data_IF_920365925644
#
_entry.id   IF_920365925644
#
_cell.length_a   1.000
_cell.length_b   1.000
_cell.length_c   1.000
_cell.angle_alpha   90.00
_cell.angle_beta   90.00
_cell.angle_gamma   90.00
#
_symmetry.space_group_name_H-M   'P 1'
#
loop_
_entity.id
_entity.type
_entity.pdbx_description
1 polymer ?
#
# COMPACT_ATOMS: atom_id res chain seq x y z
N UNK A 1 25.02 -47.63 57.27
CA UNK A 1 24.73 -49.91 57.00
C UNK A 1 23.44 -49.57 55.77
N UNK A 2 23.52 -50.52 54.62
CA UNK A 2 22.85 -50.88 53.69
C UNK A 2 22.60 -49.34 52.88
N UNK A 3 23.72 -50.09 51.46
CA UNK A 3 23.64 -50.44 50.36
C UNK A 3 22.02 -49.83 49.47
N UNK A 4 22.06 -49.10 48.14
CA UNK A 4 22.53 -50.24 47.15
C UNK A 4 22.93 -49.34 45.80
N UNK A 5 24.17 -49.59 45.15
CA UNK A 5 24.36 -48.98 43.81
C UNK A 5 23.69 -49.58 42.70
N UNK A 6 23.62 -49.39 41.51
CA UNK A 6 23.56 -49.70 40.33
C UNK A 6 23.81 -49.10 38.84
N UNK A 7 24.68 -49.23 38.40
CA UNK A 7 25.16 -48.82 36.92
C UNK A 7 24.08 -48.69 36.23
N UNK A 8 24.49 -47.68 34.70
CA UNK A 8 24.68 -47.84 33.26
C UNK A 8 22.99 -47.77 32.41
N UNK A 9 23.38 -46.85 31.39
CA UNK A 9 23.61 -46.82 30.10
C UNK A 9 23.09 -45.91 29.44
N UNK A 10 24.00 -45.22 28.49
CA UNK A 10 23.58 -44.16 27.43
C UNK A 10 22.87 -44.65 26.76
N UNK A 11 22.32 -44.05 25.70
CA UNK A 11 21.54 -43.74 24.29
C UNK A 11 21.33 -42.66 23.51
N UNK A 12 22.44 -42.25 23.05
CA UNK A 12 21.99 -41.55 21.98
C UNK A 12 20.56 -41.38 20.92
N UNK A 13 19.95 -39.92 21.09
CA UNK A 13 18.87 -40.44 19.61
C UNK A 13 18.66 -39.08 18.96
N UNK A 14 19.33 -38.84 18.15
CA UNK A 14 18.72 -37.46 17.05
C UNK A 14 16.74 -37.98 16.66
N UNK A 15 16.59 -36.81 17.18
CA UNK A 15 15.48 -36.67 16.47
C UNK A 15 14.95 -35.60 15.20
N UNK A 16 14.73 -36.36 14.08
CA UNK A 16 14.48 -35.64 12.59
C UNK A 16 13.27 -35.10 13.12
N UNK A 17 13.01 -33.78 12.61
CA UNK A 17 11.62 -33.11 12.13
C UNK A 17 11.71 -32.75 10.41
N UNK A 18 11.61 -33.00 9.52
CA UNK A 18 10.43 -33.91 9.79
C UNK A 18 9.60 -32.86 8.59
N UNK A 19 9.63 -32.96 7.28
CA UNK A 19 9.11 -31.95 6.17
C UNK A 19 7.62 -33.05 6.13
N UNK A 20 6.55 -31.52 6.45
CA UNK A 20 5.52 -32.15 6.13
C UNK A 20 4.60 -31.54 4.89
N UNK A 21 5.04 -32.41 4.02
CA UNK A 21 4.47 -32.30 2.42
C UNK A 21 2.95 -31.99 2.64
N UNK A 22 2.10 -31.16 2.22
CA UNK A 22 0.69 -30.60 2.37
C UNK A 22 -0.02 -31.40 0.96
N UNK A 23 -0.22 -32.40 0.76
CA UNK A 23 -0.57 -32.73 -0.64
C UNK A 23 -2.80 -32.39 -0.64
N UNK A 24 -3.00 -31.56 -0.72
CA UNK A 24 -4.13 -31.38 -1.05
C UNK A 24 -5.04 -31.48 -2.08
N UNK A 25 -5.41 -32.25 -2.73
CA UNK A 25 -6.20 -31.98 -3.82
C UNK A 25 -7.68 -31.11 -3.86
N UNK A 26 -7.59 -29.93 -4.55
CA UNK A 26 -8.44 -29.14 -4.22
C UNK A 26 -9.44 -29.45 -5.64
N UNK A 27 -10.58 -29.84 -5.27
CA UNK A 27 -11.57 -30.26 -6.87
C UNK A 27 -11.94 -28.83 -6.72
N UNK A 28 -11.87 -27.75 -7.56
CA UNK A 28 -12.68 -26.70 -8.13
C UNK A 28 -14.12 -25.99 -7.48
N UNK A 29 -13.59 -25.17 -6.79
CA UNK A 29 -14.37 -23.65 -7.00
C UNK A 29 -14.43 -23.46 -9.17
N UNK A 30 -15.01 -23.19 -9.38
CA UNK A 30 -15.36 -22.56 -10.93
C UNK A 30 -15.77 -21.29 -11.11
N UNK A 31 -14.79 -20.62 -10.34
CA UNK A 31 -15.10 -19.14 -10.48
C UNK A 31 -14.49 -18.87 -12.03
N UNK A 32 -14.72 -17.64 -12.28
CA UNK A 32 -14.00 -17.16 -13.42
C UNK A 32 -12.19 -17.11 -13.15
N UNK A 33 -11.66 -17.45 -14.70
CA UNK A 33 -10.57 -17.76 -14.79
C UNK A 33 -9.41 -16.86 -14.74
N UNK A 34 -10.20 -15.78 -15.08
CA UNK A 34 -8.92 -14.43 -14.46
C UNK A 34 -10.50 -12.96 -14.91
N UNK A 35 -10.24 -12.22 -14.67
CA UNK A 35 -11.07 -10.48 -14.49
C UNK A 35 -10.02 -9.74 -15.78
N UNK A 36 -8.80 -9.94 -15.13
CA UNK A 36 -7.85 -9.47 -16.49
C UNK A 36 -6.49 -10.19 -17.11
N UNK A 37 -5.75 -9.64 -17.91
CA UNK A 37 -4.74 -9.84 -18.52
C UNK A 37 -3.05 -10.49 -17.36
N UNK A 38 -3.40 -9.78 -16.27
CA UNK A 38 -2.82 -10.39 -15.12
C UNK A 38 -2.78 -11.54 -14.13
N UNK A 39 -4.16 -11.40 -13.82
CA UNK A 39 -4.77 -13.26 -13.01
C UNK A 39 -4.48 -13.80 -14.37
N UNK A 40 -4.10 -14.01 -15.23
CA UNK A 40 -3.77 -14.95 -16.38
C UNK A 40 -2.14 -15.26 -16.64
N UNK A 41 -1.72 -14.29 -15.96
CA UNK A 41 0.23 -14.06 -15.80
C UNK A 41 0.48 -14.73 -14.92
N UNK A 42 -0.37 -14.57 -13.73
CA UNK A 42 -0.40 -15.24 -12.29
C UNK A 42 -0.77 -16.62 -12.02
N UNK A 43 -1.66 -16.92 -12.79
CA UNK A 43 -2.35 -18.25 -13.26
C UNK A 43 -1.55 -19.64 -14.21
N UNK A 44 -0.98 -18.78 -15.12
CA UNK A 44 -0.45 -19.78 -16.14
C UNK A 44 0.95 -19.33 -16.23
N UNK A 45 1.66 -18.43 -15.82
CA UNK A 45 2.96 -17.54 -15.81
C UNK A 45 3.02 -16.89 -16.73
N UNK A 46 4.62 -16.86 -17.84
CA UNK A 46 4.49 -16.24 -18.40
C UNK A 46 3.72 -16.98 -19.99
N UNK A 47 3.38 -15.86 -21.42
CA UNK A 47 2.93 -16.55 -22.20
C UNK A 47 4.35 -16.68 -23.30
N UNK A 48 4.26 -17.53 -23.73
CA UNK A 48 5.10 -18.12 -24.80
C UNK A 48 5.78 -16.77 -25.62
N UNK A 49 6.83 -16.63 -25.81
CA UNK A 49 7.59 -15.65 -27.05
C UNK A 49 6.38 -15.14 -28.25
N UNK A 50 6.55 -14.11 -28.36
CA UNK A 50 5.29 -13.37 -28.91
C UNK A 50 4.10 -13.01 -28.73
N UNK A 51 3.00 -13.61 -27.85
CA UNK A 51 2.14 -13.68 -27.22
C UNK A 51 1.66 -13.17 -25.91
N UNK A 52 1.05 -12.52 -25.85
CA UNK A 52 0.33 -11.66 -24.32
C UNK A 52 -1.09 -12.40 -24.42
N UNK A 53 -1.38 -12.81 -22.87
CA UNK A 53 -2.77 -13.32 -22.12
C UNK A 53 -3.69 -12.46 -22.04
N UNK A 54 -4.77 -12.37 -22.67
CA UNK A 54 -5.79 -11.42 -22.60
C UNK A 54 -7.19 -12.59 -21.77
N UNK A 55 -7.58 -11.55 -21.28
CA UNK A 55 -8.99 -12.24 -20.51
C UNK A 55 -9.90 -12.09 -21.16
N UNK A 56 -10.07 -13.06 -21.80
CA UNK A 56 -11.85 -13.07 -22.86
C UNK A 56 -12.93 -14.50 -22.25
N UNK A 57 -14.09 -13.59 -21.97
CA UNK A 57 -15.31 -14.58 -21.38
C UNK A 57 -14.49 -14.85 -19.99
N UNK A 58 -13.63 -14.33 -19.02
CA UNK A 58 -13.39 -14.80 -18.12
C UNK A 58 -12.79 -15.90 -18.15
N UNK A 59 -11.64 -16.15 -19.29
CA UNK A 59 -10.88 -17.64 -19.86
C UNK A 59 -9.47 -16.68 -20.27
N UNK A 60 -8.35 -17.29 -19.88
CA UNK A 60 -6.95 -17.04 -20.04
C UNK A 60 -6.47 -17.60 -21.67
N UNK A 61 -6.53 -16.55 -22.55
CA UNK A 61 -6.21 -16.87 -23.75
C UNK A 61 -5.42 -16.40 -24.29
N UNK A 62 -3.57 -17.45 -25.03
CA UNK A 62 -2.92 -16.31 -25.34
C UNK A 62 -3.24 -15.62 -27.02
N UNK A 63 -3.14 -14.85 -27.29
CA UNK A 63 -2.84 -13.80 -28.36
C UNK A 63 -2.08 -13.80 -28.91
N UNK A 64 -1.09 -13.65 -30.06
CA UNK A 64 -0.27 -12.82 -30.71
C UNK A 64 -0.69 -11.47 -30.15
N UNK A 65 0.83 -10.77 -30.04
CA UNK A 65 0.56 -9.58 -29.24
C UNK A 65 1.04 -8.60 -31.16
N UNK A 66 -0.01 -7.96 -31.67
CA UNK A 66 -0.55 -7.67 -33.16
C UNK A 66 0.37 -5.85 -32.28
N UNK A 67 0.91 -5.39 -33.25
CA UNK A 67 1.37 -4.39 -32.88
C UNK A 67 0.07 -3.67 -33.49
N UNK A 68 0.15 -2.49 -32.87
CA UNK A 68 -1.36 -1.20 -33.35
C UNK A 68 -0.63 -0.52 -33.99
N UNK A 69 -0.93 -0.76 -36.00
CA UNK A 69 -0.51 0.26 -36.95
C UNK A 69 -1.65 1.61 -36.50
N UNK A 70 -0.15 2.99 -36.63
CA UNK A 70 -1.33 4.03 -36.99
C UNK A 70 -2.32 4.10 -37.91
N UNK A 71 -3.04 4.25 -38.30
CA UNK A 71 -4.41 4.10 -39.31
C UNK A 71 -3.65 5.29 -40.32
N UNK A 72 -3.56 4.42 -41.84
CA UNK A 72 -3.58 5.30 -42.88
C UNK A 72 -5.50 4.74 -43.91
N UNK A 73 -6.32 5.53 -43.87
CA UNK A 73 -7.26 5.05 -44.88
C UNK A 73 -6.96 5.00 -46.46
N UNK A 74 -7.71 4.34 -47.16
CA UNK A 74 -8.51 4.14 -48.85
C UNK A 74 -7.42 3.59 -49.51
N UNK A 75 -7.97 2.76 -50.48
CA UNK A 75 -7.88 2.21 -51.91
C UNK A 75 -7.18 1.54 -52.54
N UNK A 76 -8.16 0.54 -53.18
CA UNK A 76 -7.65 0.21 -54.65
C UNK A 76 -6.34 -1.34 -54.97
N UNK A 77 -6.44 -2.56 -55.41
CA UNK A 77 -6.01 -3.20 -56.43
C UNK A 77 -5.15 -4.63 -56.31
N UNK A 78 -6.08 -5.27 -57.58
CA UNK A 78 -5.59 -6.50 -57.32
C UNK A 78 -4.46 -6.89 -58.51
N UNK A 79 -3.63 -7.04 -58.07
CA UNK A 79 -2.64 -7.88 -59.07
C UNK A 79 -1.48 -8.61 -58.42
N UNK A 80 -0.92 -9.82 -58.57
CA UNK A 80 -0.85 -11.25 -59.46
C UNK A 80 0.29 -10.70 -60.14
N UNK A 81 1.62 -11.32 -59.40
CA UNK A 81 2.49 -11.51 -59.61
C UNK A 81 3.71 -12.64 -58.77
N UNK A 82 4.25 -13.57 -59.23
CA UNK A 82 4.75 -14.58 -58.76
C UNK A 82 6.43 -14.43 -58.78
N UNK A 83 7.22 -13.95 -57.58
CA UNK A 83 8.61 -14.36 -57.91
C UNK A 83 9.17 -14.77 -56.60
N UNK A 84 10.26 -15.50 -56.76
CA UNK A 84 10.92 -16.00 -54.99
C UNK A 84 12.24 -15.33 -54.76
N UNK A 85 12.01 -14.42 -54.44
CA UNK A 85 13.19 -13.27 -53.44
C UNK A 85 13.52 -13.83 -52.44
N UNK A 86 14.24 -14.16 -51.98
CA UNK A 86 15.27 -14.73 -51.11
C UNK A 86 14.50 -14.06 -49.73
N UNK A 87 14.57 -14.46 -48.66
CA UNK A 87 14.78 -14.04 -47.02
C UNK A 87 15.57 -13.37 -46.68
N UNK A 88 15.17 -11.83 -46.01
CA UNK A 88 16.57 -11.59 -45.35
C UNK A 88 15.51 -10.30 -44.72
N UNK A 89 13.97 -10.65 -44.39
CA UNK A 89 13.80 -9.54 -43.24
C UNK A 89 14.71 -9.93 -42.27
N UNK A 90 15.18 -8.64 -42.00
CA UNK A 90 16.02 -8.36 -40.83
C UNK A 90 14.65 -8.10 -39.82
N UNK A 91 14.10 -8.94 -38.66
CA UNK A 91 13.30 -8.79 -37.82
C UNK A 91 13.81 -8.29 -36.91
N UNK A 92 13.45 -6.81 -36.70
CA UNK A 92 13.88 -5.51 -36.06
C UNK A 92 12.89 -6.05 -35.05
N UNK A 93 12.66 -6.69 -34.36
CA UNK A 93 12.31 -7.17 -32.83
C UNK A 93 12.94 -5.80 -32.09
N UNK A 94 12.08 -5.07 -31.74
CA UNK A 94 12.54 -3.78 -31.23
C UNK A 94 12.85 -4.68 -29.99
N UNK A 95 13.97 -4.65 -29.58
CA UNK A 95 14.26 -5.03 -28.25
C UNK A 95 13.48 -4.20 -26.80
N UNK A 96 13.09 -4.83 -26.31
CA UNK A 96 12.25 -4.04 -24.83
C UNK A 96 13.26 -2.76 -24.67
N UNK A 97 13.01 -1.56 -24.82
CA UNK A 97 13.80 -0.37 -24.71
C UNK A 97 13.89 -0.07 -23.22
N UNK A 98 15.32 -0.63 -22.91
CA UNK A 98 15.89 -0.35 -22.00
C UNK A 98 15.40 1.13 -21.27
N UNK A 99 15.30 0.88 -19.94
CA UNK A 99 14.99 2.26 -18.87
C UNK A 99 15.64 3.48 -18.91
N UNK A 100 16.90 3.02 -19.38
CA UNK A 100 18.12 3.75 -19.33
C UNK A 100 17.68 4.95 -20.45
N UNK A 101 17.03 4.65 -22.11
CA UNK A 101 16.96 4.94 -23.49
C UNK A 101 15.40 5.27 -23.23
N UNK A 102 14.43 5.26 -22.58
CA UNK A 102 13.22 5.85 -22.70
C UNK A 102 13.08 7.25 -22.05
N UNK A 103 12.09 8.24 -22.70
CA UNK A 103 12.56 9.39 -22.56
C UNK A 103 11.27 9.59 -20.95
N UNK A 104 11.99 10.26 -20.13
CA UNK A 104 11.02 10.58 -18.83
C UNK A 104 11.13 12.13 -18.82
N UNK A 105 9.87 11.59 -18.35
CA UNK A 105 9.37 13.80 -17.29
C UNK A 105 9.47 13.51 -15.96
N UNK A 106 10.48 14.86 -16.30
CA UNK A 106 11.19 15.55 -15.09
C UNK A 106 10.45 15.47 -13.93
N UNK A 107 8.96 15.09 -13.52
CA UNK A 107 8.17 15.02 -12.69
C UNK A 107 7.68 13.61 -12.62
N UNK A 108 7.09 13.14 -13.60
CA UNK A 108 6.10 12.25 -14.00
C UNK A 108 7.35 10.39 -14.13
N UNK A 109 8.45 10.95 -14.72
CA UNK A 109 8.92 9.56 -15.42
C UNK A 109 8.29 9.01 -16.62
N UNK A 110 8.29 7.92 -16.45
CA UNK A 110 7.69 7.31 -17.17
C UNK A 110 5.81 7.08 -17.05
N UNK A 111 5.31 7.67 -15.98
CA UNK A 111 4.48 7.37 -16.07
C UNK A 111 2.89 8.66 -16.54
N UNK A 112 2.02 8.04 -16.61
CA UNK A 112 1.08 9.31 -17.18
C UNK A 112 0.24 9.18 -16.77
N UNK A 113 -0.01 10.70 -16.65
CA UNK A 113 -0.96 11.66 -15.77
C UNK A 113 -2.59 11.54 -16.81
N UNK A 114 -3.74 10.79 -15.93
CA UNK A 114 -4.87 10.57 -16.43
C UNK A 114 -6.22 11.96 -16.76
N UNK A 115 -6.85 12.15 -17.43
CA UNK A 115 -7.77 13.09 -17.53
C UNK A 115 -8.35 13.47 -15.62
N UNK A 116 -8.57 14.63 -15.41
CA UNK A 116 -9.58 14.85 -14.30
C UNK A 116 -8.53 15.07 -13.48
N UNK A 117 -7.14 14.92 -13.75
CA UNK A 117 -5.89 15.19 -12.45
C UNK A 117 -5.00 16.04 -12.91
N UNK A 118 -4.12 16.57 -11.85
CA UNK A 118 -3.20 17.75 -12.90
C UNK A 118 -1.93 17.62 -11.26
N UNK A 119 -0.72 17.86 -12.40
CA UNK A 119 0.22 17.85 -11.67
C UNK A 119 0.55 19.35 -10.98
N UNK A 120 0.77 19.21 -10.03
CA UNK A 120 0.64 20.72 -9.56
C UNK A 120 1.90 21.37 -9.17
N UNK A 121 2.80 20.64 -8.58
CA UNK A 121 4.58 20.86 -7.93
C UNK A 121 5.00 19.83 -7.80
N UNK A 122 6.53 19.60 -7.96
CA UNK A 122 7.20 18.59 -7.14
C UNK A 122 8.64 19.36 -6.41
N UNK A 123 8.57 18.30 -5.81
CA UNK A 123 10.10 18.78 -4.84
C UNK A 123 11.13 17.34 -4.99
N UNK A 124 12.33 17.16 -5.10
CA UNK A 124 13.39 16.03 -4.92
C UNK A 124 13.26 15.51 -3.09
N UNK A 125 13.13 13.80 -3.42
CA UNK A 125 13.28 13.80 -2.02
C UNK A 125 14.29 12.91 -1.84
N UNK A 126 15.03 13.23 -0.49
CA UNK A 126 16.37 12.17 -0.58
C UNK A 126 15.78 10.49 -0.24
N UNK A 127 17.08 9.29 -1.11
CA UNK A 127 16.70 8.28 -1.55
C UNK A 127 16.71 7.69 -0.18
N UNK A 128 17.15 7.66 0.96
CA UNK A 128 17.07 7.04 2.29
C UNK A 128 16.08 7.26 3.35
N UNK A 129 15.09 8.82 2.83
CA UNK A 129 13.75 8.26 3.07
C UNK A 129 12.92 7.38 2.46
N UNK A 130 11.96 6.36 3.15
CA UNK A 130 11.09 5.23 2.67
C UNK A 130 9.61 5.73 3.17
N UNK A 131 9.74 6.47 3.85
CA UNK A 131 8.02 6.95 4.69
C UNK A 131 7.97 8.87 4.65
N UNK A 132 6.36 8.99 4.69
CA UNK A 132 6.19 10.61 4.38
C UNK A 132 5.15 10.53 4.81
N UNK A 133 5.06 11.71 5.15
CA UNK A 133 3.57 11.94 6.34
C UNK A 133 3.93 13.79 5.79
N UNK A 134 2.43 14.40 5.87
CA UNK A 134 2.27 15.80 5.69
C UNK A 134 1.38 16.21 6.70
N UNK A 135 2.08 17.25 7.52
CA UNK A 135 0.69 18.26 8.53
C UNK A 135 0.49 19.90 8.35
N UNK A 136 -0.45 20.00 8.11
CA UNK A 136 -0.96 21.40 8.29
C UNK A 136 -0.17 21.98 9.01
N UNK A 137 -0.21 23.07 9.09
CA UNK A 137 0.89 24.22 9.63
C UNK A 137 0.05 26.09 9.85
N UNK A 138 0.31 27.01 9.94
CA UNK A 138 -0.21 28.24 10.01
C UNK A 138 -0.44 28.71 8.39
N UNK A 139 -1.37 29.33 7.83
CA UNK A 139 -1.62 30.24 6.66
C UNK A 139 -1.61 29.17 5.69
N UNK A 140 -1.64 28.29 5.66
CA UNK A 140 -2.01 26.72 4.67
C UNK A 140 -0.43 26.02 4.21
N UNK A 141 0.58 26.65 4.68
CA UNK A 141 1.57 25.72 4.80
C UNK A 141 1.69 23.96 5.24
N UNK A 142 2.16 23.29 4.85
CA UNK A 142 2.61 21.92 4.98
C UNK A 142 4.12 21.81 5.49
N UNK A 143 4.14 20.94 6.96
CA UNK A 143 5.42 20.65 7.04
C UNK A 143 5.20 19.27 6.64
N UNK A 144 6.50 18.75 6.16
CA UNK A 144 6.44 17.33 5.52
C UNK A 144 7.41 16.86 6.23
N UNK A 145 7.24 15.48 6.83
CA UNK A 145 8.15 14.48 7.43
C UNK A 145 8.30 13.24 6.82
N UNK A 146 9.58 12.54 7.26
CA UNK A 146 10.02 11.31 6.83
C UNK A 146 10.50 10.65 7.43
N UNK A 147 10.37 8.79 7.40
CA UNK A 147 11.46 8.07 7.71
C UNK A 147 12.52 7.69 6.98
N UNK A 148 13.80 8.17 7.63
CA UNK A 148 15.18 8.01 7.22
C UNK A 148 15.31 6.39 7.40
N UNK A 149 16.12 5.95 6.41
CA UNK A 149 17.36 4.25 7.07
C UNK A 149 17.77 4.40 7.65
N UNK A 150 18.01 5.49 8.40
CA UNK A 150 18.76 5.68 9.88
C UNK A 150 17.56 5.16 11.09
N UNK A 151 16.48 5.11 10.48
CA UNK A 151 14.90 4.78 11.49
C UNK A 151 14.98 6.01 12.44
N UNK A 152 15.27 6.94 12.15
CA UNK A 152 14.33 8.11 12.79
C UNK A 152 13.18 8.71 11.75
N UNK A 153 13.08 9.65 12.12
CA UNK A 153 11.84 10.90 11.81
C UNK A 153 12.29 11.90 11.88
N UNK A 154 12.54 12.51 10.32
CA UNK A 154 12.85 14.30 10.68
C UNK A 154 11.78 14.70 9.94
N UNK A 155 11.70 16.10 10.11
CA UNK A 155 11.08 17.25 9.11
C UNK A 155 12.11 17.54 7.89
N UNK A 156 11.18 16.91 6.80
CA UNK A 156 11.82 17.14 5.79
C UNK A 156 11.77 18.98 5.05
N UNK A 157 10.70 19.91 5.77
CA UNK A 157 10.40 21.42 5.29
C UNK A 157 9.42 21.76 5.01
N UNK A 158 9.27 22.44 4.46
CA UNK A 158 7.85 23.20 4.17
C UNK A 158 7.28 23.15 2.72
N UNK A 159 6.45 22.11 2.28
CA UNK A 159 5.99 22.02 1.16
C UNK A 159 6.21 23.39 0.42
N UNK A 160 6.10 22.95 -0.95
CA UNK A 160 7.62 22.42 -1.88
C UNK A 160 8.67 22.29 -1.39
N UNK A 161 9.12 22.95 -0.85
CA UNK A 161 10.33 23.33 -0.07
C UNK A 161 10.88 22.17 0.75
N UNK A 162 11.15 20.83 0.07
CA UNK A 162 11.99 19.68 0.90
C UNK A 162 13.66 19.78 1.08
N UNK A 163 13.84 19.99 2.17
CA UNK A 163 15.94 19.93 1.75
C UNK A 163 16.08 18.97 3.13
N UNK A 164 15.14 18.59 4.36
CA UNK A 164 15.81 18.20 4.70
C UNK A 164 16.40 18.38 6.11
N UNK A 165 16.35 17.85 7.58
CA UNK A 165 16.78 18.46 9.11
C UNK A 165 18.08 17.59 8.63
N UNK A 166 19.06 18.12 9.03
CA UNK A 166 20.23 16.80 9.65
C UNK A 166 20.05 16.19 11.03
N UNK A 167 19.17 16.80 11.80
CA UNK A 167 18.90 16.61 13.39
C UNK A 167 17.81 15.51 13.08
N UNK A 168 17.37 14.70 14.23
CA UNK A 168 16.08 13.78 13.97
C UNK A 168 15.21 14.18 14.73
N UNK A 169 14.05 14.19 14.63
CA UNK A 169 13.20 14.35 15.82
C UNK A 169 12.77 13.46 16.48
N UNK A 170 12.79 11.98 16.38
CA UNK A 170 12.93 10.61 17.57
C UNK A 170 12.91 9.43 16.62
N UNK A 171 13.59 8.99 17.51
CA UNK A 171 14.26 7.44 17.15
C UNK A 171 12.68 6.62 16.74
N UNK A 172 12.38 6.12 15.54
CA UNK A 172 11.21 4.90 15.13
C UNK A 172 11.35 3.62 16.00
N UNK A 173 12.33 3.36 16.39
CA UNK A 173 13.22 2.35 17.40
C UNK A 173 13.43 3.07 18.57
N UNK A 174 12.82 2.63 19.69
CA UNK A 174 12.98 3.25 21.23
C UNK A 174 14.58 2.82 21.59
N UNK A 175 14.96 3.98 22.08
CA UNK A 175 16.21 3.87 22.69
C UNK A 175 16.54 2.67 23.32
N UNK A 176 17.86 2.07 22.92
CA UNK A 176 18.44 1.05 23.41
C UNK A 176 17.89 -0.34 22.40
N UNK A 177 16.93 0.03 21.72
CA UNK A 177 15.75 -1.06 20.98
C UNK A 177 16.57 -2.01 19.97
N UNK A 178 15.72 -2.89 19.81
CA UNK A 178 16.21 -3.67 18.71
C UNK A 178 17.12 -3.17 17.06
N UNK A 179 18.03 -3.43 17.49
CA UNK A 179 19.08 -3.38 15.73
C UNK A 179 18.40 -3.81 14.54
N UNK A 180 17.77 -5.35 14.51
CA UNK A 180 16.96 -5.91 13.45
C UNK A 180 15.82 -5.46 13.26
N UNK A 181 15.27 -4.20 14.01
CA UNK A 181 14.43 -4.02 13.66
C UNK A 181 13.87 -3.11 12.18
N UNK A 182 12.71 -3.57 11.59
CA UNK A 182 11.94 -3.66 10.14
C UNK A 182 10.94 -2.02 10.28
N UNK A 183 11.45 -0.44 10.51
CA UNK A 183 10.67 0.65 10.41
C UNK A 183 9.50 -0.18 9.59
N UNK A 184 8.53 0.07 9.94
CA UNK A 184 6.68 0.30 9.40
C UNK A 184 6.80 1.09 7.64
N UNK A 185 6.55 1.28 6.72
CA UNK A 185 6.69 2.56 5.49
C UNK A 185 5.03 3.16 6.12
N UNK A 186 4.91 3.38 7.21
CA UNK A 186 3.25 4.39 7.92
C UNK A 186 4.68 5.50 8.56
N UNK A 187 4.49 6.71 8.44
CA UNK A 187 4.61 7.87 9.24
C UNK A 187 2.97 8.61 9.20
N UNK A 188 2.28 8.96 10.04
CA UNK A 188 0.76 9.58 9.94
C UNK A 188 0.63 10.59 11.37
N UNK A 189 -0.07 11.62 10.94
CA UNK A 189 -0.28 12.56 12.15
C UNK A 189 -1.75 12.93 12.72
N UNK A 190 -1.86 12.93 13.67
CA UNK A 190 -2.96 13.53 14.25
C UNK A 190 -3.28 15.28 14.81
N UNK A 191 -2.36 15.61 13.87
CA UNK A 191 -2.03 17.60 13.73
C UNK A 191 -1.51 17.53 14.73
N UNK A 192 -1.08 17.06 15.62
CA UNK A 192 -0.07 17.65 16.68
C UNK A 192 1.03 16.36 17.32
N UNK A 193 0.61 15.44 16.73
CA UNK A 193 1.33 14.30 16.87
C UNK A 193 1.72 13.25 16.11
N UNK A 194 2.93 12.79 15.54
CA UNK A 194 3.41 11.72 14.70
C UNK A 194 3.45 10.52 14.94
N UNK A 195 3.17 9.53 14.31
CA UNK A 195 3.05 8.06 14.63
C UNK A 195 3.79 7.16 13.90
N UNK A 196 4.87 6.87 14.04
CA UNK A 196 5.27 5.82 13.17
C UNK A 196 5.67 4.40 14.21
N UNK A 197 6.35 3.54 13.82
CA UNK A 197 6.65 2.03 14.34
C UNK A 197 7.62 1.21 13.35
N UNK A 198 7.94 0.44 14.33
CA UNK A 198 8.63 -1.39 13.45
C UNK A 198 7.89 -2.55 14.05
N UNK A 199 8.58 -3.53 13.41
CA UNK A 199 8.21 -5.35 13.50
C UNK A 199 9.26 -5.87 13.51
N UNK A 200 9.10 -6.79 14.61
CA UNK A 200 10.36 -7.89 14.08
C UNK A 200 9.75 -8.94 13.90
N UNK A 201 11.20 -9.55 13.11
CA UNK A 201 10.87 -11.04 12.60
C UNK A 201 9.72 -12.21 13.54
N UNK A 202 9.77 -11.66 14.39
CA UNK A 202 8.58 -12.86 15.32
C UNK A 202 7.47 -12.04 15.41
N UNK A 203 6.93 -10.95 14.29
CA UNK A 203 6.13 -10.34 14.48
C UNK A 203 5.62 -9.24 15.39
N UNK A 204 6.65 -9.73 16.79
CA UNK A 204 6.65 -8.42 17.66
C UNK A 204 7.31 -7.02 17.10
N UNK A 205 6.75 -5.66 18.19
CA UNK A 205 7.39 -4.50 17.60
C UNK A 205 6.61 -3.59 18.03
N UNK A 206 6.79 -2.16 17.82
CA UNK A 206 6.18 -0.99 18.78
C UNK A 206 5.61 0.02 17.92
N UNK A 207 4.47 0.91 18.15
CA UNK A 207 4.39 2.38 17.64
C UNK A 207 4.75 2.72 18.15
N UNK A 208 5.50 4.28 17.53
CA UNK A 208 6.31 5.12 18.48
C UNK A 208 5.43 6.68 18.18
N UNK A 209 4.48 7.22 19.48
CA UNK A 209 3.85 8.02 18.86
C UNK A 209 5.15 9.54 19.74
N UNK A 210 5.11 11.00 18.89
CA UNK A 210 6.23 11.87 19.56
C UNK A 210 5.35 12.77 18.77
N UNK A 211 5.19 13.35 20.59
CA UNK A 211 4.16 14.87 20.46
C UNK A 211 5.26 16.38 19.87
N UNK A 212 4.91 16.91 18.75
CA UNK A 212 5.61 18.08 18.33
C UNK A 212 5.61 19.24 18.56
N UNK A 213 4.67 19.11 19.43
CA UNK A 213 4.89 20.34 20.74
C UNK A 213 5.52 20.15 22.18
N UNK A 214 5.44 18.93 23.03
CA UNK A 214 6.60 18.90 23.89
C UNK A 214 7.72 18.26 23.26
N UNK A 215 7.94 17.79 22.21
CA UNK A 215 9.19 16.88 22.10
C UNK A 215 8.88 15.68 23.27
N UNK A 216 8.07 15.09 23.10
CA UNK A 216 7.88 13.66 24.04
C UNK A 216 8.04 12.58 23.21
N UNK A 217 8.53 11.31 23.45
CA UNK A 217 7.91 10.15 22.79
C UNK A 217 7.41 8.92 23.50
N UNK A 218 6.66 8.43 23.12
CA UNK A 218 5.64 6.98 24.20
C UNK A 218 6.08 6.25 23.06
N UNK A 219 6.60 5.12 23.44
CA UNK A 219 6.64 4.11 22.82
C UNK A 219 5.36 2.69 23.28
N UNK A 220 4.76 2.17 22.35
CA UNK A 220 3.85 1.10 22.89
C UNK A 220 3.70 -0.08 21.99
N UNK A 221 3.54 -1.11 23.29
CA UNK A 221 3.77 -2.78 22.10
C UNK A 221 3.10 -2.80 21.19
N UNK A 222 3.03 -2.99 19.72
CA UNK A 222 2.16 -3.64 18.84
C UNK A 222 2.50 -5.04 18.32
N UNK A 223 1.97 -5.80 17.63
CA UNK A 223 1.65 -7.05 17.01
C UNK A 223 1.99 -7.29 15.39
N UNK A 224 2.25 -7.35 14.65
CA UNK A 224 2.43 -7.92 13.57
C UNK A 224 3.17 -6.43 12.74
N UNK A 225 2.92 -6.64 11.18
CA UNK A 225 3.38 -4.74 10.57
C UNK A 225 1.65 -4.83 10.71
N UNK A 226 2.01 -3.05 10.49
CA UNK A 226 0.60 -2.03 10.77
C UNK A 226 0.77 -1.01 9.48
N UNK A 227 -0.87 -0.75 9.27
CA UNK A 227 -0.88 0.19 8.91
C UNK A 227 -1.59 1.13 9.66
N UNK A 228 -1.73 2.35 9.67
CA UNK A 228 -2.18 3.67 10.52
C UNK A 228 -3.01 4.77 9.57
N UNK A 229 -3.63 5.61 10.87
CA UNK A 229 -4.24 6.92 10.45
C UNK A 229 -4.37 7.65 11.05
N UNK A 230 -3.86 8.98 10.93
CA UNK A 230 -4.45 9.91 12.16
C UNK A 230 -5.71 10.45 12.05
N UNK A 231 -6.48 11.09 13.04
CA UNK A 231 -7.28 11.48 13.37
C UNK A 231 -7.47 12.42 14.53
N UNK A 232 -8.09 13.45 14.52
CA UNK A 232 -7.62 14.57 15.95
C UNK A 232 -8.07 13.42 16.87
N UNK A 233 -6.77 13.84 17.69
CA UNK A 233 -6.81 13.72 18.77
C UNK A 233 -7.00 11.54 18.99
N UNK A 234 -6.62 11.19 17.88
CA UNK A 234 -6.48 9.59 18.07
C UNK A 234 -5.59 9.04 16.98
N UNK A 235 -5.13 7.81 17.18
CA UNK A 235 -4.58 6.86 15.85
C UNK A 235 -5.72 5.88 15.82
N UNK A 236 -5.45 5.61 14.07
CA UNK A 236 -6.04 4.13 14.29
C UNK A 236 -5.44 3.17 13.04
N UNK A 237 -5.06 2.16 13.98
CA UNK A 237 -3.48 1.06 14.05
C UNK A 237 -3.96 -0.49 13.63
N UNK A 238 -4.11 -0.50 12.36
CA UNK A 238 -4.70 -2.01 12.00
C UNK A 238 -3.48 -2.97 12.36
N UNK A 239 -3.35 -4.03 13.29
CA UNK A 239 -2.16 -4.96 13.70
C UNK A 239 -3.19 -5.95 14.10
N UNK A 240 -2.28 -7.03 14.77
CA UNK A 240 -2.73 -8.32 15.30
C UNK A 240 -2.28 -7.72 16.88
N UNK A 241 -2.47 -7.09 17.38
CA UNK A 241 -2.49 -6.65 18.90
C UNK A 241 -1.80 -5.17 18.98
N UNK A 242 -2.60 -4.32 20.17
CA UNK A 242 -1.66 -3.43 20.66
C UNK A 242 -2.09 -2.97 22.21
N UNK A 243 -0.99 -2.76 23.09
CA UNK A 243 -0.50 -2.56 24.53
C UNK A 243 -2.11 -2.02 24.31
N UNK A 244 -2.52 -2.46 26.18
CA UNK A 244 -3.37 -2.33 27.08
C UNK A 244 -4.62 -2.21 26.22
N UNK A 245 -4.96 -3.36 25.48
CA UNK A 245 -6.08 -4.41 24.61
C UNK A 245 -6.35 -5.48 25.25
N UNK A 246 -7.54 -5.91 25.97
CA UNK A 246 -7.36 -7.54 26.44
C UNK A 246 -7.72 -8.67 25.28
N UNK A 247 -8.52 -8.01 24.33
CA UNK A 247 -8.34 -8.58 22.99
C UNK A 247 -7.37 -8.93 22.14
N UNK A 248 -6.82 -10.08 21.81
CA UNK A 248 -5.86 -10.22 20.86
C UNK A 248 -6.39 -10.88 19.11
N UNK A 249 -5.45 -10.18 18.42
CA UNK A 249 -5.98 -10.69 17.29
C UNK A 249 -5.93 -9.67 15.98
N UNK A 250 -6.16 -9.85 14.65
CA UNK A 250 -6.22 -9.01 13.42
C UNK A 250 -7.53 -7.71 13.50
N UNK A 251 -7.02 -6.82 14.15
CA UNK A 251 -7.98 -5.62 14.13
C UNK A 251 -8.22 -4.85 13.77
N UNK A 252 -8.43 -3.75 14.03
CA UNK A 252 -8.11 -2.35 13.59
C UNK A 252 -8.23 -1.91 15.15
N UNK A 253 -7.27 -1.49 15.84
CA UNK A 253 -6.91 -0.74 17.23
C UNK A 253 -7.37 0.86 17.00
N UNK A 254 -7.87 1.64 18.20
CA UNK A 254 -7.85 2.87 18.37
C UNK A 254 -6.75 3.37 19.54
N UNK A 255 -5.85 4.09 19.72
CA UNK A 255 -5.42 4.68 20.58
C UNK A 255 -5.24 6.72 20.41
N UNK A 256 -6.44 6.48 21.66
CA UNK A 256 -6.37 8.01 21.78
C UNK A 256 -5.31 8.24 22.40
N UNK A 257 -5.11 9.73 21.84
CA UNK A 257 -3.80 11.01 22.52
C UNK A 257 -4.31 11.72 23.36
N UNK A 258 -5.20 11.73 23.82
CA UNK A 258 -5.73 13.49 24.79
C UNK A 258 -5.09 12.87 26.21
N UNK A 259 -5.31 11.72 26.60
CA UNK A 259 -4.63 11.34 28.24
C UNK A 259 -3.40 10.69 28.06
N UNK A 260 -2.85 11.03 29.37
CA UNK A 260 -1.44 9.98 30.07
C UNK A 260 -1.62 9.59 31.07
N UNK A 261 -2.03 7.73 30.88
CA UNK A 261 -1.37 7.14 29.47
C UNK A 261 -2.23 7.16 28.36
N UNK A 262 -2.08 7.00 27.75
CA UNK A 262 -2.96 7.09 26.08
C UNK A 262 -3.94 5.73 26.12
N UNK A 263 -4.91 6.20 25.63
CA UNK A 263 -6.42 4.88 26.59
C UNK A 263 -6.60 4.26 24.57
N UNK A 264 -7.02 2.88 25.16
CA UNK A 264 -6.69 1.90 23.77
C UNK A 264 -7.56 1.36 23.53
N UNK A 265 -8.51 1.54 22.56
CA UNK A 265 -10.02 0.24 22.38
C UNK A 265 -9.58 -0.52 20.76
N UNK A 266 -10.42 -2.19 20.79
CA UNK A 266 -10.17 -2.16 19.41
C UNK A 266 -11.53 -1.91 19.06
N UNK A 267 -11.09 -0.68 17.55
CA UNK A 267 -12.29 -0.27 17.26
C UNK A 267 -13.38 -1.08 15.66
N UNK A 268 -12.61 -1.84 15.23
CA UNK A 268 -13.25 -2.49 14.94
C UNK A 268 -12.62 -4.11 14.18
N UNK A 269 -13.58 -5.07 14.03
CA UNK A 269 -13.13 -6.55 13.98
C UNK A 269 -13.29 -6.52 13.01
N UNK A 270 -12.63 -7.82 11.75
CA UNK A 270 -12.64 -8.19 10.48
C UNK A 270 -14.11 -9.11 9.96
N UNK A 271 -14.36 -9.17 8.85
CA UNK A 271 -15.58 -10.50 8.97
C UNK A 271 -14.92 -11.39 8.33
N UNK A 272 -13.97 -11.88 8.48
CA UNK A 272 -13.19 -13.19 8.22
C UNK A 272 -12.39 -13.72 9.80
N UNK A 273 -12.14 -15.08 9.75
CA UNK A 273 -11.52 -15.43 10.94
C UNK A 273 -10.22 -15.13 10.56
N UNK A 274 -9.39 -15.76 9.42
CA UNK A 274 -8.16 -16.23 9.17
C UNK A 274 -7.81 -14.16 8.37
N UNK A 275 -7.48 -13.40 9.25
CA UNK A 275 -7.07 -11.82 8.61
C UNK A 275 -5.43 -11.75 8.88
N UNK A 276 -5.09 -10.97 7.85
CA UNK A 276 -4.06 -10.20 8.51
C UNK A 276 -4.03 -8.58 8.48
N UNK A 277 -2.98 -7.66 8.58
CA UNK A 277 -2.91 -6.53 8.59
C UNK A 277 -3.42 -5.63 7.42
N UNK A 278 -4.09 -4.81 6.85
CA UNK A 278 -4.57 -4.91 5.52
C UNK A 278 -4.16 -3.22 5.69
N UNK A 279 -4.95 -2.44 4.86
CA UNK A 279 -4.01 -0.52 4.43
C UNK A 279 -5.68 0.33 5.02
N UNK A 280 -4.97 0.82 6.02
CA UNK A 280 -5.78 2.20 6.42
C UNK A 280 -5.85 3.30 5.57
N UNK A 281 -7.08 4.41 5.18
CA UNK A 281 -6.67 5.61 4.75
C UNK A 281 -7.49 6.87 4.99
N UNK A 282 -7.41 8.10 5.40
CA UNK A 282 -8.11 9.04 5.48
C UNK A 282 -8.59 10.05 4.62
N UNK A 283 -9.85 10.61 4.23
CA UNK A 283 -10.39 11.30 3.16
C UNK A 283 -10.25 13.00 4.53
N UNK A 284 -10.94 13.97 2.84
CA UNK A 284 -10.68 14.97 3.71
C UNK A 284 -11.86 15.37 3.80
N UNK A 285 -13.34 14.40 3.92
CA UNK A 285 -14.32 14.35 4.42
C UNK A 285 -14.35 13.58 5.33
N UNK A 286 -13.36 13.09 6.06
CA UNK A 286 -13.51 12.44 7.13
C UNK A 286 -13.94 10.85 7.47
N UNK A 287 -14.18 10.42 6.18
CA UNK A 287 -14.49 8.89 5.96
C UNK A 287 -13.00 8.19 5.78
N UNK A 288 -13.03 7.12 7.11
CA UNK A 288 -12.26 6.25 7.10
C UNK A 288 -11.77 5.16 6.55
N UNK A 289 -11.03 5.07 6.07
CA UNK A 289 -11.24 3.61 4.73
C UNK A 289 -10.12 2.32 5.88
N UNK A 290 -11.04 1.04 6.42
CA UNK A 290 -10.30 -0.16 7.19
C UNK A 290 -10.18 -0.99 6.35
N UNK A 291 -9.16 -1.25 6.22
CA UNK A 291 -8.72 -2.76 5.44
C UNK A 291 -8.15 -3.76 5.87
N UNK A 292 -8.38 -4.68 5.50
CA UNK A 292 -7.89 -6.02 6.13
C UNK A 292 -7.15 -7.15 4.76
N UNK A 293 -6.01 -8.29 5.00
CA UNK A 293 -6.01 -9.04 4.35
C UNK A 293 -6.55 -10.30 4.62
N UNK A 294 -7.75 -10.72 3.36
CA UNK A 294 -8.43 -11.81 3.78
C UNK A 294 -8.29 -13.07 2.80
N UNK A 295 -6.79 -13.42 2.32
CA UNK A 295 -6.92 -13.77 1.19
C UNK A 295 -6.53 -12.99 0.00
N UNK A 296 -7.12 -11.70 0.38
CA UNK A 296 -6.91 -10.83 -0.85
C UNK A 296 -6.92 -9.29 0.46
N UNK A 297 -5.87 -7.79 -0.66
CA UNK A 297 -6.59 -6.80 0.28
C UNK A 297 -8.22 -6.31 0.41
N UNK A 298 -8.81 -6.22 0.80
CA UNK A 298 -10.46 -5.74 1.41
C UNK A 298 -9.86 -4.19 2.02
N UNK A 299 -11.20 -3.35 1.62
CA UNK A 299 -11.20 -2.46 1.73
C UNK A 299 -12.64 -1.83 2.15
N UNK A 300 -12.84 -1.11 3.10
CA UNK A 300 -14.20 -0.83 3.79
C UNK A 300 -14.35 0.56 3.89
N UNK A 301 -15.40 1.19 3.67
CA UNK A 301 -15.27 2.96 3.84
C UNK A 301 -16.33 3.05 5.18
N UNK A 302 -16.00 3.90 6.25
CA UNK A 302 -16.64 3.77 7.11
C UNK A 302 -16.70 5.90 7.93
N UNK A 303 -18.08 5.72 7.70
CA UNK A 303 -18.39 7.23 8.14
C UNK A 303 -18.42 7.93 9.26
N UNK A 304 -17.91 9.09 9.34
CA UNK A 304 -17.56 9.93 11.02
C UNK A 304 -18.65 9.34 11.83
N UNK A 305 -20.50 9.47 11.32
CA UNK A 305 -21.06 8.88 11.66
C UNK A 305 -21.29 7.47 12.49
N UNK A 306 -20.45 6.93 11.68
CA UNK A 306 -20.60 5.48 12.33
C UNK A 306 -19.65 5.11 13.36
N UNK A 307 -18.48 5.54 12.71
CA UNK A 307 -17.25 5.33 13.56
C UNK A 307 -16.74 6.13 15.17
N UNK A 308 -17.11 7.29 14.76
CA UNK A 308 -16.70 8.26 15.85
C UNK A 308 -18.03 8.08 17.24
N UNK A 309 -19.04 7.35 17.24
CA UNK A 309 -19.70 7.03 18.60
C UNK A 309 -18.59 5.59 18.79
N UNK A 310 -18.30 4.96 18.09
CA UNK A 310 -17.83 3.77 18.39
C UNK A 310 -16.12 4.04 19.16
N UNK A 311 -15.79 4.94 18.68
CA UNK A 311 -14.18 5.40 19.12
C UNK A 311 -14.20 6.31 20.50
N UNK A 312 -15.42 6.62 20.29
CA UNK A 312 -15.83 7.69 22.13
C UNK A 312 -16.14 6.64 22.86
N UNK A 313 -16.96 6.10 22.87
CA UNK A 313 -17.49 4.70 23.77
C UNK A 313 -16.44 3.70 23.95
N UNK A 314 -15.88 3.21 23.28
CA UNK A 314 -14.12 2.43 23.27
C UNK A 314 -15.01 1.12 22.88
N UNK A 315 -15.81 1.21 21.79
CA UNK A 315 -16.52 -0.30 21.71
C UNK A 315 -15.86 -0.43 19.96
N UNK A 316 -16.55 -1.61 19.48
CA UNK A 316 -15.98 -2.06 18.28
C UNK A 316 -17.12 -1.80 17.56
N UNK A 317 -16.81 -1.73 16.21
CA UNK A 317 -17.45 -1.53 14.93
C UNK A 317 -17.51 -3.21 14.42
N UNK A 318 -18.81 -3.34 13.46
CA UNK A 318 -18.66 -4.58 12.67
C UNK A 318 -18.59 -4.24 10.98
N UNK A 319 -17.34 -4.47 10.15
CA UNK A 319 -16.81 -4.17 9.16
C UNK A 319 -17.87 -4.60 8.07
N UNK A 320 -19.16 -6.07 8.62
CA UNK A 320 -19.85 -6.74 7.73
C UNK A 320 -20.88 -5.66 7.78
N UNK A 321 -21.43 -5.01 7.96
CA UNK A 321 -22.28 -3.98 8.28
C UNK A 321 -22.93 -3.47 7.23
N UNK A 322 -24.29 -2.68 6.92
CA UNK A 322 -24.63 -2.40 5.94
C UNK A 322 -24.49 -0.92 5.39
N UNK A 323 -23.55 0.39 6.80
CA UNK A 323 -23.17 1.01 6.74
C UNK A 323 -21.51 0.99 6.15
N UNK A 324 -21.01 -0.04 6.33
CA UNK A 324 -19.32 0.15 5.94
C UNK A 324 -19.54 -0.65 5.20
N UNK A 325 -19.59 -0.56 3.76
CA UNK A 325 -19.48 -0.75 2.32
C UNK A 325 -18.01 -1.12 1.96
N UNK A 326 -18.08 -2.67 1.54
CA UNK A 326 -16.63 -2.87 0.76
C UNK A 326 -16.48 -2.22 -0.24
N UNK A 327 -15.19 -1.29 -0.37
CA UNK A 327 -14.81 0.10 -1.49
C UNK A 327 -13.89 -0.75 -2.69
N UNK A 328 -13.34 -1.75 -2.23
CA UNK A 328 -12.37 -1.96 -2.91
C UNK A 328 -12.06 -4.09 -2.51
N UNK A 329 -11.19 -4.51 -3.16
CA UNK A 329 -11.30 -6.24 -2.87
C UNK A 329 -10.15 -7.03 -4.18
N UNK A 330 -8.88 -6.94 -4.04
CA UNK A 330 -7.86 -7.25 -4.75
C UNK A 330 -6.40 -7.45 -4.29
N UNK A 331 -5.57 -8.20 -4.86
CA UNK A 331 -4.03 -8.75 -4.63
C UNK A 331 -3.10 -7.72 -4.85
N UNK A 332 -3.44 -6.66 -5.69
CA UNK A 332 -2.52 -5.91 -6.41
C UNK A 332 -2.26 -4.66 -5.44
N UNK A 333 -3.15 -4.66 -4.25
CA UNK A 333 -2.82 -3.51 -3.48
C UNK A 333 -1.65 -3.67 -2.96
N UNK A 334 -0.92 -2.27 -2.87
CA UNK A 334 0.55 -1.99 -2.15
C UNK A 334 0.37 -0.97 -0.87
N UNK A 335 -0.53 -0.13 -1.22
CA UNK A 335 -0.56 0.82 -0.35
C UNK A 335 -1.72 1.58 -0.40
N UNK A 336 -2.71 1.99 0.63
CA UNK A 336 -3.58 3.44 0.51
C UNK A 336 -3.61 4.44 0.92
N UNK A 337 -3.97 5.69 0.66
CA UNK A 337 -3.69 7.17 1.22
C UNK A 337 -5.20 8.37 0.68
N UNK A 338 -5.37 8.99 1.81
CA UNK A 338 -6.26 10.07 1.31
C UNK A 338 -5.72 10.79 0.06
N UNK A 339 -6.87 10.98 -0.70
CA UNK A 339 -7.00 12.16 -1.78
C UNK A 339 -8.11 12.80 -1.92
N UNK A 340 -8.28 13.83 -1.04
CA UNK A 340 -9.66 14.89 -1.36
C UNK A 340 -10.75 14.10 -0.45
N UNK A 341 -11.87 13.99 -1.19
CA UNK A 341 -13.09 13.49 -0.66
C UNK A 341 -12.75 11.63 -1.20
N UNK A 342 -11.91 11.05 -1.44
CA UNK A 342 -11.32 10.00 -2.01
C UNK A 342 -10.06 9.00 -1.35
N UNK A 343 -10.06 7.96 -1.54
CA UNK A 343 -8.84 7.25 -1.54
C UNK A 343 -8.43 6.91 -2.64
N UNK A 344 -6.32 7.43 -2.38
CA UNK A 344 -5.78 6.78 -3.57
C UNK A 344 -5.10 5.29 -3.57
N UNK A 345 -4.86 4.63 -4.52
CA UNK A 345 -4.65 2.70 -4.58
C UNK A 345 -3.76 3.04 -4.91
N UNK A 346 -2.20 2.25 -4.16
CA UNK A 346 -0.98 1.86 -5.07
C UNK A 346 -0.91 0.43 -5.27
N UNK A 347 -1.50 0.07 -7.05
CA UNK A 347 -1.35 -1.20 -7.22
C UNK A 347 -0.27 -1.59 -8.27
N UNK A 348 -0.12 -2.98 -7.61
CA UNK A 348 1.09 -3.27 -8.56
C UNK A 348 1.24 -4.89 -8.75
N UNK A 349 2.31 -5.56 -8.66
CA UNK A 349 2.80 -7.16 -8.69
C UNK A 349 4.16 -6.98 -8.09
N UNK A 350 4.63 -8.29 -7.87
CA UNK A 350 5.67 -7.83 -7.19
C UNK A 350 6.82 -8.93 -8.38
N UNK A 351 8.00 -8.93 -8.70
CA UNK A 351 8.62 -9.20 -9.29
C UNK A 351 9.24 -10.35 -8.83
N UNK A 352 10.03 -11.51 -9.35
CA UNK A 352 10.59 -13.12 -9.10
C UNK A 352 11.61 -12.09 -7.88
N UNK A 353 12.32 -11.33 -7.87
CA UNK A 353 13.23 -11.01 -6.73
C UNK A 353 12.30 -9.47 -5.58
N UNK A 354 11.26 -10.12 -5.91
CA UNK A 354 10.29 -9.33 -4.81
C UNK A 354 10.30 -7.47 -4.47
N UNK A 355 10.75 -7.10 -5.80
CA UNK A 355 10.25 -5.90 -6.37
C UNK A 355 8.84 -5.42 -6.45
N UNK A 356 8.54 -4.10 -5.95
CA UNK A 356 7.44 -3.85 -6.27
C UNK A 356 6.89 -3.11 -7.53
N UNK A 357 6.46 -3.75 -8.26
CA UNK A 357 6.62 -2.95 -9.69
C UNK A 357 5.04 -2.29 -9.60
N UNK A 358 4.72 -0.99 -9.72
CA UNK A 358 4.21 -0.64 -9.96
C UNK A 358 3.36 -0.82 -11.71
N UNK A 359 1.59 -1.32 -11.22
CA UNK A 359 1.02 -0.69 -12.33
C UNK A 359 0.08 0.78 -12.70
N UNK A 360 -0.57 1.23 -11.42
CA UNK A 360 -0.73 2.07 -11.46
C UNK A 360 -1.33 2.99 -10.17
N UNK A 361 -1.83 4.11 -10.03
CA UNK A 361 -2.12 4.63 -9.09
C UNK A 361 -3.87 5.19 -9.52
N UNK A 362 -4.79 4.61 -8.59
CA UNK A 362 -5.75 4.81 -8.73
C UNK A 362 -6.68 5.38 -7.53
N UNK A 363 -7.82 5.90 -7.67
CA UNK A 363 -8.83 6.33 -7.01
C UNK A 363 -10.00 5.71 -6.64
N UNK A 364 -10.76 6.12 -5.90
CA UNK A 364 -11.79 6.23 -5.87
C UNK A 364 -12.68 7.08 -4.81
N UNK A 365 -13.48 8.41 -5.44
CA UNK A 365 -14.18 8.73 -4.36
C UNK A 365 -15.11 8.27 -3.58
N UNK A 366 -15.16 8.98 -2.63
CA UNK A 366 -15.69 8.75 -1.48
C UNK A 366 -17.19 10.00 -0.94
N UNK A 367 -18.12 9.50 -0.52
CA UNK A 367 -19.06 10.88 -0.13
C UNK A 367 -19.91 10.41 1.34
N UNK A 368 -20.38 10.89 2.04
CA UNK A 368 -21.29 10.22 3.19
C UNK A 368 -22.96 10.40 2.16
N UNK A 369 -23.26 9.13 2.71
CA UNK A 369 -24.63 8.54 2.25
C UNK A 369 -25.60 8.20 3.37
N UNK A 370 -26.75 8.20 3.33
CA UNK A 370 -28.21 7.83 4.28
C UNK A 370 -29.17 9.14 4.28
N UNK A 371 -29.88 9.34 5.05
CA UNK A 371 -30.24 10.46 5.53
C UNK A 371 -29.60 10.86 7.06
N UNK A 372 -28.94 9.77 7.80
CA UNK A 372 -28.60 9.59 9.02
C UNK A 372 -26.99 9.95 8.79
N UNK A 373 -26.21 10.10 7.20
CA UNK A 373 -24.91 9.98 6.98
C UNK A 373 -23.94 9.15 7.58
N UNK A 374 -24.52 7.91 7.80
CA UNK A 374 -23.89 6.31 8.42
C UNK A 374 -23.54 5.69 7.28
N UNK A 375 -24.24 6.09 5.78
CA UNK A 375 -23.66 5.21 5.18
C UNK A 375 -22.50 5.78 4.25
N UNK A 376 -21.69 5.08 3.52
CA UNK A 376 -20.86 5.75 2.24
C UNK A 376 -21.21 5.88 0.86
N UNK A 377 -21.24 6.31 -0.13
CA UNK A 377 -21.59 5.91 -1.09
C UNK A 377 -19.83 6.27 -2.34
N UNK A 378 -19.26 4.67 -2.85
CA UNK A 378 -18.36 4.47 -3.58
C UNK A 378 -18.42 5.23 -4.73
N UNK A 379 -17.62 5.63 -5.62
CA UNK A 379 -17.54 5.90 -6.80
C UNK A 379 -16.72 4.87 -7.79
N UNK A 380 -16.79 4.71 -8.90
CA UNK A 380 -15.83 4.01 -9.43
C UNK A 380 -13.97 4.34 -9.13
N UNK A 381 -13.60 3.31 -9.83
CA UNK A 381 -12.40 3.43 -9.70
C UNK A 381 -11.58 3.76 -11.17
N UNK A 382 -11.12 5.08 -10.97
CA UNK A 382 -10.36 5.95 -11.90
C UNK A 382 -9.05 6.13 -11.69
N UNK A 383 -8.22 5.71 -12.74
CA UNK A 383 -6.51 5.79 -12.57
C UNK A 383 -6.40 7.20 -12.70
N UNK A 384 -5.43 7.59 -11.97
CA UNK A 384 -4.64 8.47 -11.93
C UNK A 384 -3.10 8.64 -12.70
N UNK A 385 -2.80 7.86 -12.44
CA UNK A 385 -1.44 7.84 -13.09
C UNK A 385 -1.29 6.68 -13.24
N UNK A 386 -0.79 5.90 -14.81
CA UNK A 386 -0.65 4.63 -15.42
C UNK A 386 0.45 4.55 -15.74
N UNK A 387 0.76 3.07 -16.46
CA UNK A 387 2.11 2.81 -16.47
C UNK A 387 2.25 2.36 -17.84
N UNK A 388 3.15 2.51 -18.60
CA UNK A 388 3.12 1.49 -20.06
C UNK A 388 4.52 0.66 -19.92
N UNK A 389 5.44 0.56 -18.77
CA UNK A 389 6.74 0.34 -18.25
C UNK A 389 7.40 0.06 -17.04
N UNK A 390 7.98 -0.50 -16.47
CA UNK A 390 8.26 -1.13 -15.49
C UNK A 390 9.41 0.43 -14.47
N UNK A 391 10.11 1.01 -15.30
CA UNK A 391 10.69 1.96 -15.36
C UNK A 391 10.91 3.41 -14.49
N UNK A 392 9.43 3.45 -14.11
CA UNK A 392 9.16 4.70 -12.47
C UNK A 392 8.62 3.59 -11.57
N UNK A 393 8.92 3.61 -10.53
CA UNK A 393 8.36 3.35 -9.37
C UNK A 393 7.76 4.62 -8.07
N UNK A 394 6.56 3.72 -7.79
CA UNK A 394 5.83 4.30 -6.74
C UNK A 394 6.31 4.05 -5.65
N UNK A 395 6.51 4.96 -4.79
CA UNK A 395 7.56 4.13 -3.31
C UNK A 395 7.24 5.37 -2.24
N UNK A 396 6.27 6.16 -2.24
CA UNK A 396 5.25 6.57 -1.48
C UNK A 396 4.10 7.07 -1.79
N UNK A 397 2.99 7.00 -0.58
CA UNK A 397 2.03 8.44 -0.96
C UNK A 397 1.85 8.71 0.44
N UNK A 398 0.93 10.04 0.40
CA UNK A 398 0.85 10.82 1.81
C UNK A 398 -0.16 11.52 1.28
N UNK A 399 -1.34 11.84 1.90
CA UNK A 399 -2.43 13.32 1.88
C UNK A 399 -1.59 14.25 2.05
N UNK A 400 -2.20 15.31 1.21
CA UNK A 400 -1.76 16.69 1.54
C UNK A 400 -3.05 17.48 1.23
N UNK A 401 -3.80 17.64 2.66
CA UNK A 401 -5.11 17.87 2.13
C UNK A 401 -5.89 17.62 0.92
N UNK A 402 -6.58 18.28 0.56
CA UNK A 402 -7.19 17.80 -0.82
C UNK A 402 -6.48 17.10 -1.96
N UNK A 403 -5.19 16.98 -1.66
CA UNK A 403 -4.12 16.74 -2.70
C UNK A 403 -4.05 15.82 -2.41
N UNK A 404 -2.82 14.88 -3.75
CA UNK A 404 -1.72 13.51 -2.83
C UNK A 404 -0.39 13.73 -3.42
N UNK A 405 0.38 13.67 -2.24
CA UNK A 405 1.62 13.44 -2.49
C UNK A 405 2.26 12.10 -2.87
N UNK A 406 2.69 11.76 -4.17
CA UNK A 406 3.54 10.82 -4.51
C UNK A 406 4.51 10.59 -4.66
N UNK A 407 5.23 9.86 -4.18
CA UNK A 407 7.07 9.57 -4.36
C UNK A 407 7.23 8.83 -5.47
N UNK A 408 8.39 8.98 -6.09
CA UNK A 408 8.48 8.26 -7.51
C UNK A 408 9.60 8.02 -7.39
N UNK A 409 10.62 7.30 -8.14
CA UNK A 409 11.90 6.85 -8.08
C UNK A 409 11.58 6.29 -9.67
N UNK A 410 12.74 6.66 -10.48
CA UNK A 410 13.32 6.58 -11.88
C UNK A 410 14.88 6.60 -12.20
N UNK A 411 15.42 6.63 -13.28
CA UNK A 411 17.17 6.75 -13.82
C UNK A 411 17.52 8.67 -13.48
N UNK A 412 16.04 9.28 -12.81
CA UNK A 412 16.46 10.65 -12.22
C UNK A 412 16.46 11.23 -11.07
N UNK A 413 16.07 9.93 -10.38
CA UNK A 413 16.54 10.04 -8.62
C UNK A 413 15.23 9.96 -8.15
N UNK A 414 14.83 10.23 -6.48
CA UNK A 414 13.68 10.18 -6.22
C UNK A 414 12.87 11.72 -5.92
N UNK A 415 11.74 11.88 -5.93
CA UNK A 415 11.17 13.18 -6.05
C UNK A 415 9.56 12.86 -5.27
N UNK A 416 9.25 13.59 -4.93
CA UNK A 416 7.76 13.84 -4.36
C UNK A 416 6.86 14.65 -5.53
N UNK A 417 5.38 14.40 -5.92
CA UNK A 417 4.87 14.94 -7.33
C UNK A 417 3.60 15.13 -6.28
N UNK A 418 3.38 16.44 -6.37
CA UNK A 418 1.79 16.96 -5.79
C UNK A 418 0.73 16.79 -7.12
N UNK A 419 -0.12 15.24 -6.60
CA UNK A 419 -1.27 15.73 -7.69
C UNK A 419 -2.73 16.34 -6.88
N UNK A 420 -3.20 16.71 -7.59
CA UNK A 420 -4.90 17.15 -7.49
C UNK A 420 -5.52 16.44 -8.47
N UNK A 421 -6.74 16.70 -8.27
CA UNK A 421 -7.94 15.90 -8.00
C UNK A 421 -8.87 16.66 -8.70
N UNK A 422 -9.29 17.29 -10.30
CA UNK A 422 -9.90 18.18 -10.64
C UNK A 422 -11.57 17.92 -10.17
N UNK A 423 -12.62 19.03 -9.71
CA UNK A 423 -13.75 19.14 -9.58
C UNK A 423 -14.58 18.51 -10.89
N UNK A 424 -14.90 17.64 -10.38
CA UNK A 424 -16.19 17.33 -11.47
C UNK A 424 -17.08 18.18 -12.36
#
# INVERSE_FOLDING_TARGET
>A
MMTKMMKSRSLSQVVVLGAAAFGLLVTGCSGPECVDRFDCQINKGSPGAGKQFVCEANVCVARDIVPETPGTGSDAGTDAGTDPGTDAGTDAGTEPTACADLSHDAQLGTLQLQPGFTVVESALLAENIGAITAVAGASGSYTVYGVNSDKSVYALGTWPNVAGSTTPLFPVVEPNGPQNAFPSNYLVSDGVRLLAGYTLADASGKVAVHDTVTNASTYLAAKGNFSAVGLDGAFLINGLDLEGVSETGSAVYALKTQSTPFSVSRLATFPVAQSASGFNALTTNKIVVLGYFGGKNVLHAVSPETYAPALAAGTSLDLSGANTPQIYAGSDLFYAAGFGAGVALHRGAYSESYEQLTHDVARISLSPAGSDGKGVTAGNLEVVLSQSNTCTSVVAMAPLAEDLLVGLEDKNGRRLVRLHAGTP
#
